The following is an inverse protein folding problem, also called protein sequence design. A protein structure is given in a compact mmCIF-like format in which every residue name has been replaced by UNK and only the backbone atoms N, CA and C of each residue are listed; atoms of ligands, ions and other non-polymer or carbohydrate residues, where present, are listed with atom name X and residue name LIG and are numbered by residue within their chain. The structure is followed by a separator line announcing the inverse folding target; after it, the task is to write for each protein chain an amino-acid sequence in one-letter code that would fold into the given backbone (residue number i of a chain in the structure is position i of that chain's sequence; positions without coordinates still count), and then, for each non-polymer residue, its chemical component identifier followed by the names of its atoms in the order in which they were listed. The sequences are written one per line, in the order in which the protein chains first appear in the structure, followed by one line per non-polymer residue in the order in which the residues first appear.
data_IF_940205258631
#
_entry.id   IF_940205258631
#
_cell.length_a   1.000
_cell.length_b   1.000
_cell.length_c   1.000
_cell.angle_alpha   90.00
_cell.angle_beta   90.00
_cell.angle_gamma   90.00
#
_symmetry.space_group_name_H-M   'P 1'
#
loop_
_entity.id
_entity.type
_entity.pdbx_description
1 polymer ?
#
# COMPACT_ATOMS: atom_id res chain seq x y z
N UNK A 1 9.24 52.21 2.61
CA UNK A 1 8.80 51.57 1.67
C UNK A 1 9.88 50.00 1.91
N UNK A 2 11.16 50.11 1.52
CA UNK A 2 11.79 49.00 1.03
C UNK A 2 11.60 48.17 2.53
N UNK A 3 11.46 47.94 3.81
CA UNK A 3 11.30 47.11 5.15
C UNK A 3 9.94 46.71 5.31
N UNK A 4 9.08 47.10 3.90
CA UNK A 4 7.61 46.23 4.00
C UNK A 4 7.98 45.70 3.20
N UNK A 5 8.57 45.25 2.04
CA UNK A 5 8.85 44.30 0.86
C UNK A 5 9.32 43.59 1.75
N UNK A 6 10.80 43.64 2.72
CA UNK A 6 11.55 42.39 3.04
C UNK A 6 10.35 41.66 3.95
N UNK A 7 9.33 42.43 4.44
CA UNK A 7 8.62 41.42 5.77
C UNK A 7 7.83 40.32 5.09
N UNK A 8 7.54 41.12 3.82
CA UNK A 8 6.74 40.55 2.63
C UNK A 8 7.00 39.12 2.10
N UNK A 9 8.73 39.28 1.61
CA UNK A 9 9.35 38.09 0.91
C UNK A 9 9.12 37.01 2.38
N UNK A 10 9.38 37.44 3.20
CA UNK A 10 10.23 36.60 4.14
C UNK A 10 8.89 35.75 4.73
N UNK A 11 7.72 36.27 4.72
CA UNK A 11 6.38 35.98 4.50
C UNK A 11 5.71 34.72 4.16
N UNK A 12 6.39 35.09 2.71
CA UNK A 12 5.81 34.38 1.27
C UNK A 12 6.68 33.18 1.43
N UNK A 13 7.93 33.16 1.63
CA UNK A 13 8.92 32.24 2.21
C UNK A 13 9.11 31.03 2.85
N UNK A 14 8.89 31.77 4.27
CA UNK A 14 7.78 31.36 4.64
C UNK A 14 6.69 30.42 4.96
N UNK A 15 5.37 30.51 3.99
CA UNK A 15 4.43 29.63 3.92
C UNK A 15 4.50 28.71 2.84
N UNK A 16 5.81 28.49 1.35
CA UNK A 16 6.17 28.19 1.03
C UNK A 16 6.93 26.97 1.86
N UNK A 17 8.03 27.20 2.60
CA UNK A 17 8.45 26.21 3.38
C UNK A 17 7.24 25.43 4.34
N UNK A 18 6.15 25.72 4.83
CA UNK A 18 5.36 25.28 5.63
C UNK A 18 4.77 24.12 5.00
N UNK A 19 4.19 24.70 3.65
CA UNK A 19 3.64 24.15 2.69
C UNK A 19 4.84 22.40 1.71
N UNK A 20 5.40 23.20 1.57
CA UNK A 20 6.97 22.04 1.41
C UNK A 20 6.92 20.73 2.38
N UNK A 21 6.95 21.20 3.26
CA UNK A 21 6.87 20.49 4.86
C UNK A 21 6.20 19.73 5.14
N UNK A 22 5.07 20.09 4.90
CA UNK A 22 3.38 19.25 4.49
C UNK A 22 3.20 18.47 3.59
N UNK A 23 4.04 18.88 2.31
CA UNK A 23 3.94 17.78 1.17
C UNK A 23 4.41 16.38 1.44
N UNK A 24 5.87 16.79 1.92
CA UNK A 24 7.19 15.55 2.35
C UNK A 24 6.22 14.89 3.36
N UNK A 25 5.72 15.26 4.52
CA UNK A 25 4.97 14.53 5.27
C UNK A 25 3.99 13.58 4.88
N UNK A 26 2.60 14.38 3.72
CA UNK A 26 2.19 13.52 3.28
C UNK A 26 2.33 12.57 1.94
N UNK A 27 3.44 12.98 1.54
CA UNK A 27 4.40 11.87 0.49
C UNK A 27 4.64 10.66 1.54
N UNK A 28 5.40 10.73 2.65
CA UNK A 28 5.90 9.88 3.41
C UNK A 28 5.12 8.98 3.56
N UNK A 29 3.92 9.57 4.12
CA UNK A 29 2.47 8.67 5.16
C UNK A 29 2.04 7.53 3.54
N UNK A 30 2.00 8.74 2.59
CA UNK A 30 1.25 7.73 0.97
C UNK A 30 2.37 6.48 0.78
N UNK A 31 3.38 6.49 1.00
CA UNK A 31 4.77 5.72 0.42
C UNK A 31 4.29 4.47 1.40
N UNK A 32 4.31 4.50 2.69
CA UNK A 32 4.21 3.61 3.69
C UNK A 32 2.76 3.30 3.73
N UNK A 33 1.97 3.67 3.30
CA UNK A 33 0.33 2.78 2.89
C UNK A 33 0.90 2.12 1.71
N UNK A 34 1.15 2.57 0.69
CA UNK A 34 1.70 1.71 -0.34
C UNK A 34 2.66 0.38 -0.56
N UNK A 35 3.92 0.69 0.31
CA UNK A 35 4.31 -0.12 0.54
C UNK A 35 3.72 -1.23 1.68
N UNK A 36 2.85 -1.12 2.91
CA UNK A 36 1.98 -2.22 3.24
C UNK A 36 1.23 -2.74 2.43
N UNK A 37 0.23 -1.99 1.31
CA UNK A 37 -0.72 -2.65 0.56
C UNK A 37 0.57 -3.28 -0.58
N UNK A 38 1.56 -3.40 -1.01
CA UNK A 38 2.09 -4.36 -1.73
C UNK A 38 2.41 -5.29 -1.25
N UNK A 39 2.61 -5.37 0.09
CA UNK A 39 3.24 -6.30 1.25
C UNK A 39 1.93 -7.34 0.83
N UNK A 40 0.62 -6.56 1.34
CA UNK A 40 -0.80 -7.32 1.24
C UNK A 40 -0.84 -8.06 0.01
N UNK A 41 -0.19 -7.69 -1.11
CA UNK A 41 -0.75 -8.46 -2.63
C UNK A 41 0.14 -9.45 -2.79
N UNK A 42 1.26 -9.14 -2.22
CA UNK A 42 2.27 -10.78 -1.98
C UNK A 42 1.80 -11.88 -1.02
N UNK A 43 1.41 -11.16 0.17
CA UNK A 43 0.83 -12.20 0.83
C UNK A 43 -0.84 -13.17 0.06
N UNK A 44 -1.50 -12.28 -0.35
CA UNK A 44 -2.47 -12.85 -0.82
C UNK A 44 -1.96 -13.49 -2.15
N UNK A 45 -1.14 -13.23 -3.22
CA UNK A 45 -0.50 -14.10 -4.05
C UNK A 45 -0.01 -15.79 -3.49
N UNK A 46 0.55 -15.30 -2.28
CA UNK A 46 0.66 -16.65 -1.78
C UNK A 46 -0.08 -17.57 -1.35
N UNK A 47 -1.30 -16.56 -0.90
CA UNK A 47 -2.61 -18.04 -0.18
C UNK A 47 -3.18 -18.43 -2.05
N UNK A 48 -2.93 -17.89 -2.31
CA UNK A 48 -3.73 -18.03 -3.98
C UNK A 48 -3.07 -19.35 -4.44
N UNK A 49 -1.47 -19.26 -4.50
CA UNK A 49 -0.60 -20.47 -4.79
C UNK A 49 -0.53 -21.58 -3.76
N UNK A 50 -0.53 -21.66 -2.66
CA UNK A 50 -1.12 -22.36 -1.81
C UNK A 50 -1.94 -23.06 -2.10
N UNK A 51 -3.62 -22.61 -1.77
CA UNK A 51 -4.78 -22.81 -2.79
C UNK A 51 -4.52 -23.67 -3.57
N UNK A 52 -4.06 -23.42 -5.00
CA UNK A 52 -3.76 -23.96 -6.20
C UNK A 52 -2.82 -25.18 -5.98
N UNK A 53 -1.93 -24.87 -5.25
CA UNK A 53 -1.12 -26.32 -4.98
C UNK A 53 -1.67 -27.45 -3.96
N UNK A 54 -2.57 -27.01 -2.74
CA UNK A 54 -3.46 -28.38 -2.42
C UNK A 54 -4.92 -28.69 -3.12
N UNK A 55 -4.84 -27.52 -4.16
CA UNK A 55 -6.03 -28.47 -5.24
C UNK A 55 -5.29 -29.63 -5.83
N UNK A 56 -4.16 -29.08 -6.59
CA UNK A 56 -3.53 -29.80 -7.50
C UNK A 56 -3.23 -31.34 -6.77
N UNK A 57 -2.81 -31.35 -5.35
CA UNK A 57 -2.05 -32.06 -4.69
C UNK A 57 -3.99 -32.97 -4.39
N UNK A 58 -5.01 -32.74 -4.24
CA UNK A 58 -5.93 -33.64 -3.87
C UNK A 58 -6.35 -34.42 -5.09
N UNK A 59 -6.41 -33.39 -6.44
CA UNK A 59 -7.57 -34.01 -7.42
C UNK A 59 -6.45 -33.76 -8.61
N UNK A 60 -5.20 -34.38 -9.12
CA UNK A 60 -4.88 -33.67 -10.13
C UNK A 60 -5.35 -33.59 -11.69
N UNK A 61 -6.33 -34.83 -11.67
CA UNK A 61 -6.70 -35.19 -12.74
C UNK A 61 -8.04 -34.48 -13.36
N UNK A 62 -8.97 -33.49 -12.16
CA UNK A 62 -9.52 -32.62 -12.59
C UNK A 62 -9.25 -31.42 -12.58
N UNK A 63 -8.14 -31.11 -11.70
CA UNK A 63 -7.20 -29.79 -12.04
C UNK A 63 -6.84 -29.32 -13.47
N UNK A 64 -6.02 -31.06 -14.02
CA UNK A 64 -5.75 -30.72 -15.77
C UNK A 64 -6.82 -30.40 -16.61
N UNK A 65 -7.62 -30.73 -16.60
CA UNK A 65 -9.22 -30.45 -16.81
C UNK A 65 -9.35 -29.34 -16.67
N UNK A 66 -10.20 -28.46 -15.46
CA UNK A 66 -10.02 -27.27 -15.45
C UNK A 66 -9.27 -26.44 -16.17
N UNK A 67 -8.13 -26.33 -15.52
CA UNK A 67 -7.29 -25.83 -16.30
C UNK A 67 -7.00 -25.66 -17.72
N UNK A 68 -7.44 -27.01 -18.65
CA UNK A 68 -7.12 -26.46 -20.02
C UNK A 68 -8.67 -25.62 -20.30
N UNK A 69 -9.64 -26.32 -19.83
CA UNK A 69 -11.36 -25.30 -20.17
C UNK A 69 -10.86 -23.82 -19.94
N UNK A 70 -9.95 -23.54 -18.46
CA UNK A 70 -10.06 -22.17 -18.37
C UNK A 70 -9.12 -21.40 -18.84
N UNK A 71 -7.91 -22.10 -19.34
CA UNK A 71 -7.47 -21.38 -20.75
C UNK A 71 -7.28 -21.14 -22.06
N UNK A 72 -8.77 -21.96 -22.34
CA UNK A 72 -9.02 -21.76 -23.60
C UNK A 72 -10.48 -20.58 -23.55
N UNK A 73 -10.68 -20.24 -22.62
CA UNK A 73 -12.01 -19.15 -22.56
C UNK A 73 -10.20 -17.77 -22.67
N UNK A 74 -11.41 -17.15 -23.61
CA UNK A 74 -10.94 -15.40 -23.64
C UNK A 74 -10.84 -14.63 -22.35
N UNK A 75 -11.15 -15.42 -20.91
CA UNK A 75 -11.02 -14.57 -20.00
C UNK A 75 -9.98 -14.65 -19.37
N UNK A 76 -8.80 -15.26 -19.43
CA UNK A 76 -7.82 -15.45 -19.16
C UNK A 76 -7.09 -14.44 -18.96
N UNK A 77 -6.92 -13.45 -19.38
CA UNK A 77 -6.20 -12.27 -19.22
C UNK A 77 -6.19 -11.58 -17.91
N UNK A 78 -7.39 -11.76 -17.14
CA UNK A 78 -7.48 -11.05 -15.99
C UNK A 78 -7.43 -11.74 -14.53
N UNK A 79 -6.11 -11.32 -13.94
CA UNK A 79 -6.25 -11.61 -13.12
C UNK A 79 -6.59 -10.98 -12.05
N UNK A 80 -7.97 -10.74 -11.58
CA UNK A 80 -9.09 -10.01 -11.01
C UNK A 80 -8.45 -10.47 -9.74
N UNK A 81 -8.15 -9.54 -9.29
CA UNK A 81 -8.15 -9.50 -7.71
C UNK A 81 -9.36 -9.19 -7.20
N UNK A 82 -10.04 -10.37 -6.22
CA UNK A 82 -11.30 -10.06 -5.54
C UNK A 82 -11.41 -9.19 -4.65
N UNK A 83 -12.98 -8.40 -4.73
CA UNK A 83 -12.94 -7.45 -3.69
C UNK A 83 -12.29 -7.50 -2.47
N UNK A 84 -12.23 -9.17 -1.79
CA UNK A 84 -11.86 -9.43 -0.52
C UNK A 84 -9.88 -9.04 -0.42
N UNK A 85 -9.41 -9.71 -1.80
CA UNK A 85 -8.43 -9.47 -2.05
C UNK A 85 -7.70 -7.87 -1.56
N UNK A 86 -8.43 -7.44 -2.92
CA UNK A 86 -8.59 -6.08 -2.42
C UNK A 86 -8.01 -5.57 -0.79
N UNK A 87 -9.16 -5.93 -0.07
CA UNK A 87 -9.69 -5.73 1.28
C UNK A 87 -8.41 -6.34 2.53
N UNK A 88 -8.07 -6.94 2.10
CA UNK A 88 -7.15 -7.70 2.70
C UNK A 88 -5.91 -6.77 2.38
N UNK A 89 -5.18 -6.59 0.92
CA UNK A 89 -4.38 -5.68 1.32
C UNK A 89 -4.60 -4.37 1.39
N UNK A 90 -6.10 -3.38 1.49
CA UNK A 90 -5.92 -2.53 1.95
C UNK A 90 -5.68 -2.34 3.91
N UNK A 91 -5.98 -3.70 4.15
CA UNK A 91 -5.67 -4.02 5.56
C UNK A 91 -3.99 -3.98 6.13
N UNK A 92 -3.62 -4.16 5.14
CA UNK A 92 -1.93 -4.20 5.51
C UNK A 92 -1.77 -2.68 5.53
N UNK A 93 -2.01 -1.86 4.20
CA UNK A 93 -1.51 -0.48 4.29
C UNK A 93 -1.60 0.14 5.68
N UNK A 94 -3.37 0.04 6.02
CA UNK A 94 -3.39 0.49 7.09
C UNK A 94 -2.73 0.14 8.49
N UNK A 95 -2.82 -1.11 8.23
CA UNK A 95 -1.84 -1.61 10.00
C UNK A 95 -0.37 -1.31 9.47
N UNK A 96 0.34 -0.71 8.48
CA UNK A 96 1.73 -0.52 8.37
C UNK A 96 1.53 2.00 9.03
N UNK A 97 0.53 2.27 8.75
CA UNK A 97 0.11 3.19 9.08
C UNK A 97 -0.03 3.51 10.66
N UNK A 98 -1.00 2.38 11.13
CA UNK A 98 -1.03 2.30 13.01
C UNK A 98 0.29 2.13 13.51
N UNK A 99 1.67 1.23 12.84
CA UNK A 99 2.40 0.84 13.08
C UNK A 99 3.43 2.44 13.29
N UNK A 100 3.25 3.13 12.43
CA UNK A 100 4.05 4.68 12.07
C UNK A 100 3.63 5.37 12.83
N UNK A 101 2.10 5.26 13.30
CA UNK A 101 1.54 6.30 14.50
C UNK A 101 2.43 5.64 16.16
N UNK A 102 2.43 4.22 16.14
CA UNK A 102 3.16 3.98 17.51
C UNK A 102 4.29 4.16 17.47
N UNK A 103 4.99 4.05 16.42
CA UNK A 103 6.72 4.41 16.83
C UNK A 103 7.26 6.07 16.96
N UNK A 104 6.06 6.89 16.43
CA UNK A 104 5.97 8.46 16.42
C UNK A 104 5.84 8.62 17.83
N UNK A 105 4.94 8.06 18.49
CA UNK A 105 4.42 8.39 19.71
C UNK A 105 5.60 7.64 20.65
N UNK A 106 6.19 6.45 20.52
CA UNK A 106 7.57 5.95 21.36
C UNK A 106 8.75 6.80 21.01
N UNK A 107 8.82 7.45 20.10
CA UNK A 107 10.28 8.28 20.13
C UNK A 107 9.87 9.92 20.69
N UNK A 108 8.63 9.66 20.85
CA UNK A 108 8.06 11.11 21.46
C UNK A 108 8.34 11.39 22.87
N UNK A 109 8.15 9.85 23.86
CA UNK A 109 8.17 9.35 24.71
C UNK A 109 9.38 9.51 25.29
N UNK A 110 10.62 9.04 24.76
CA UNK A 110 12.65 8.70 24.79
C UNK A 110 12.87 10.44 24.22
N UNK A 111 12.32 11.03 24.04
CA UNK A 111 12.47 12.44 24.43
C UNK A 111 12.44 13.54 25.26
N UNK A 112 11.31 12.96 26.20
CA UNK A 112 11.19 13.79 27.34
C UNK A 112 11.61 13.11 28.44
#
# INVERSE_FOLDING_TARGET
MKKMETIAENAVAWLKRGDAVRGEKQLGMSLRFIYGYLKGFIAVAILYVVVALTIILLDPKEFSLFVLRYVQTEEYSQLKVTLWGHGLMLLFGLYELLLLKAEKRKKKRRRV
#
